data_IF_758278753056
#
_entry.id   IF_758278753056
#
_cell.length_a   1.000
_cell.length_b   1.000
_cell.length_c   1.000
_cell.angle_alpha   90.00
_cell.angle_beta   90.00
_cell.angle_gamma   90.00
#
_symmetry.space_group_name_H-M   'P 1'
#
loop_
_entity.id
_entity.type
_entity.pdbx_description
1 polymer ?
#
# COMPACT_ATOMS: atom_id res chain seq x y z
N UNK A 1 11.61 35.33 -3.26
CA UNK A 1 11.50 33.96 -2.77
C UNK A 1 11.68 34.16 -1.53
N UNK A 2 12.42 34.57 -0.59
CA UNK A 2 11.59 34.38 0.81
C UNK A 2 10.69 34.52 1.05
N UNK A 3 9.89 35.67 0.95
CA UNK A 3 8.78 35.60 1.23
C UNK A 3 7.52 34.84 1.08
N UNK A 4 7.58 34.96 -0.40
CA UNK A 4 6.91 33.55 -1.27
C UNK A 4 6.96 32.33 -0.44
N UNK A 5 8.66 32.14 -0.28
CA UNK A 5 8.62 30.20 0.73
C UNK A 5 7.25 30.37 1.75
N UNK A 6 7.40 31.67 2.76
CA UNK A 6 7.29 31.69 3.74
C UNK A 6 5.65 31.81 3.83
N UNK A 7 4.73 32.48 2.71
CA UNK A 7 3.78 32.57 2.76
C UNK A 7 2.92 31.23 2.19
N UNK A 8 3.75 30.92 0.75
CA UNK A 8 3.44 29.47 0.11
C UNK A 8 3.54 28.26 1.54
N UNK A 9 4.13 28.34 2.39
CA UNK A 9 4.14 27.64 3.60
C UNK A 9 3.65 27.48 4.47
N UNK A 10 2.87 29.20 4.62
CA UNK A 10 1.55 29.23 5.82
C UNK A 10 0.55 28.65 5.20
N UNK A 11 0.67 29.42 3.83
CA UNK A 11 -0.94 28.65 3.03
C UNK A 11 -1.07 27.14 2.76
N UNK A 12 -0.21 26.15 2.33
CA UNK A 12 -0.66 25.18 2.87
C UNK A 12 -0.19 23.62 3.68
N UNK A 13 0.15 24.45 4.89
CA UNK A 13 1.26 24.59 6.23
C UNK A 13 -0.24 23.24 6.84
N UNK A 14 -1.60 23.42 7.06
CA UNK A 14 -2.75 23.05 7.56
C UNK A 14 -2.98 21.43 6.73
N UNK A 15 -3.15 21.99 5.51
CA UNK A 15 -3.43 20.65 4.72
C UNK A 15 -2.38 19.76 4.62
N UNK A 16 -1.05 20.25 4.44
CA UNK A 16 0.15 19.48 4.48
C UNK A 16 0.55 18.40 5.79
N UNK A 17 -0.06 19.15 6.57
CA UNK A 17 -0.07 18.86 8.29
C UNK A 17 -1.42 17.20 7.75
N UNK A 18 -2.11 17.78 7.31
CA UNK A 18 -3.03 16.24 7.30
C UNK A 18 -3.06 15.43 6.45
N UNK A 19 -2.09 15.29 5.24
CA UNK A 19 -1.28 14.51 4.26
C UNK A 19 -0.88 13.92 5.01
N UNK A 20 0.45 14.33 5.76
CA UNK A 20 1.39 13.82 6.41
C UNK A 20 1.36 13.12 7.90
N UNK A 21 0.32 14.01 8.13
CA UNK A 21 -0.50 12.95 9.66
C UNK A 21 -1.26 11.52 8.99
N UNK A 22 -2.27 12.10 8.20
CA UNK A 22 -3.00 10.70 7.46
C UNK A 22 -2.06 9.57 6.55
N UNK A 23 -1.20 10.24 6.11
CA UNK A 23 0.08 9.19 5.40
C UNK A 23 0.58 8.25 6.48
N UNK A 24 0.97 8.77 7.52
CA UNK A 24 1.83 8.69 8.70
C UNK A 24 1.25 6.95 9.01
N UNK A 25 -0.38 7.45 9.22
CA UNK A 25 -1.41 6.72 9.90
C UNK A 25 -1.96 5.37 9.20
N UNK A 26 -1.95 5.77 8.10
CA UNK A 26 -2.31 4.89 6.79
C UNK A 26 -1.13 4.00 6.30
N UNK A 27 -0.39 4.21 6.03
CA UNK A 27 0.63 3.39 5.44
C UNK A 27 1.01 2.28 5.89
N UNK A 28 0.37 1.86 7.12
CA UNK A 28 0.97 0.54 7.66
C UNK A 28 0.30 -0.55 8.36
N UNK A 29 0.54 -1.81 7.79
CA UNK A 29 0.52 -3.07 8.75
C UNK A 29 1.46 -3.93 9.92
N UNK A 30 2.57 -3.16 9.67
CA UNK A 30 3.87 -3.78 10.74
C UNK A 30 4.70 -2.73 11.23
N UNK A 31 4.26 -1.37 11.60
CA UNK A 31 5.68 -0.54 11.98
C UNK A 31 5.52 -0.06 13.55
N UNK A 32 6.27 0.82 13.55
CA UNK A 32 6.82 1.46 14.91
C UNK A 32 5.77 1.57 15.96
N UNK A 33 4.22 1.87 15.61
CA UNK A 33 3.27 2.10 16.55
C UNK A 33 2.37 0.92 16.31
N UNK A 34 2.24 0.03 15.47
CA UNK A 34 1.28 -1.12 15.81
C UNK A 34 -0.07 -0.39 15.37
N UNK A 35 -1.04 0.23 14.36
CA UNK A 35 -1.86 0.66 14.37
C UNK A 35 -3.32 0.25 14.18
N UNK A 36 -3.15 -1.06 14.61
CA UNK A 36 -4.52 -1.42 14.39
C UNK A 36 -5.94 -1.14 15.32
N UNK A 37 -6.22 -0.02 16.05
CA UNK A 37 -7.12 0.30 16.29
C UNK A 37 -7.53 1.24 15.01
N UNK A 38 -7.16 1.65 13.81
CA UNK A 38 -7.56 2.40 12.85
C UNK A 38 -8.81 1.04 12.36
N UNK A 39 -8.59 -0.21 12.52
CA UNK A 39 -9.70 -0.83 11.88
C UNK A 39 -11.12 -1.25 12.66
N UNK A 40 -10.66 -0.79 13.84
CA UNK A 40 -11.46 -1.28 14.94
C UNK A 40 -12.26 0.01 15.66
N UNK A 41 -12.01 1.32 15.52
CA UNK A 41 -12.34 2.33 15.66
C UNK A 41 -13.47 2.63 14.67
N UNK A 42 -14.74 2.56 15.06
CA UNK A 42 -15.82 2.73 13.82
C UNK A 42 -16.19 3.91 14.16
N UNK A 43 -16.50 5.13 12.94
CA UNK A 43 -17.08 6.20 12.94
C UNK A 43 -18.47 6.10 12.42
N UNK A 44 -19.37 7.18 12.62
CA UNK A 44 -20.77 7.00 12.21
C UNK A 44 -20.93 7.54 10.69
N UNK A 45 -21.23 6.93 9.90
CA UNK A 45 -21.57 7.08 8.22
C UNK A 45 -21.41 8.18 7.94
N UNK A 46 -22.44 9.21 8.65
CA UNK A 46 -22.81 10.48 8.80
C UNK A 46 -21.86 11.66 8.60
N UNK A 47 -20.70 11.22 9.07
CA UNK A 47 -19.48 11.93 8.75
C UNK A 47 -18.24 11.65 7.40
N UNK A 48 -19.18 11.09 6.92
CA UNK A 48 -18.64 10.95 5.34
C UNK A 48 -19.35 11.74 4.37
N UNK A 49 -18.93 12.44 3.09
CA UNK A 49 -19.60 12.23 1.73
C UNK A 49 -19.96 11.47 1.14
N UNK A 50 -20.77 11.72 0.45
CA UNK A 50 -21.51 10.91 -1.19
C UNK A 50 -20.32 10.18 -1.16
N UNK A 51 -19.23 11.44 -1.78
CA UNK A 51 -18.27 11.05 -2.38
C UNK A 51 -16.92 9.95 -2.12
N UNK A 52 -16.41 10.55 -0.64
CA UNK A 52 -15.90 9.39 0.37
C UNK A 52 -16.27 7.93 0.15
N UNK A 53 -17.91 7.80 0.30
CA UNK A 53 -18.77 6.82 0.89
C UNK A 53 -18.47 5.94 -0.37
N UNK A 54 -18.52 6.63 -1.67
CA UNK A 54 -18.35 5.88 -2.87
C UNK A 54 -17.25 5.37 -3.34
N UNK A 55 -16.27 5.94 -2.82
CA UNK A 55 -14.65 5.67 -3.34
C UNK A 55 -13.93 4.82 -2.48
N UNK A 56 -14.58 5.13 -0.91
CA UNK A 56 -13.77 4.42 0.48
C UNK A 56 -14.26 3.69 1.18
N UNK A 57 -15.45 3.52 1.29
CA UNK A 57 -16.47 3.17 2.21
C UNK A 57 -16.61 2.12 2.32
N UNK A 58 -15.64 1.14 1.55
CA UNK A 58 -15.36 -0.83 0.93
C UNK A 58 -14.09 -0.71 1.40
N UNK A 59 -13.30 0.38 1.58
CA UNK A 59 -11.78 0.24 1.22
C UNK A 59 -11.17 -1.09 1.95
N UNK A 60 -11.78 -1.55 3.16
CA UNK A 60 -11.47 -2.50 4.09
C UNK A 60 -11.62 -3.91 3.78
N UNK A 61 -12.67 -3.82 2.70
CA UNK A 61 -12.46 -5.07 2.26
C UNK A 61 -11.81 -5.73 1.24
N UNK A 62 -11.09 -7.04 1.61
CA UNK A 62 -9.88 -7.78 1.18
C UNK A 62 -10.32 -8.80 -0.02
N UNK A 63 -11.24 -9.47 0.64
CA UNK A 63 -12.00 -10.51 -0.14
C UNK A 63 -13.28 -10.93 -0.13
N UNK A 64 -14.04 -11.83 -1.22
CA UNK A 64 -14.93 -12.13 -1.25
C UNK A 64 -15.56 -13.40 -1.43
N UNK A 65 -16.49 -14.48 -0.95
CA UNK A 65 -16.45 -15.53 -1.48
C UNK A 65 -17.74 -15.54 -1.46
N UNK A 66 -19.03 -15.94 -2.69
CA UNK A 66 -20.51 -16.45 -3.41
C UNK A 66 -20.27 -17.92 -2.50
N UNK A 67 -21.59 -17.99 -1.91
CA UNK A 67 -22.00 -19.40 -1.07
C UNK A 67 -23.85 -19.24 -2.30
N UNK A 68 -24.31 -20.16 -1.87
CA UNK A 68 -25.64 -20.35 -2.15
C UNK A 68 -26.81 -19.12 -0.97
N UNK A 69 -25.97 -19.23 0.28
CA UNK A 69 -26.73 -18.13 0.88
C UNK A 69 -26.52 -16.50 0.67
N UNK A 70 -25.64 -16.54 -0.01
CA UNK A 70 -24.77 -15.00 -0.59
C UNK A 70 -23.28 -15.13 -0.56
N UNK A 71 -23.39 -13.67 -0.21
CA UNK A 71 -21.63 -13.13 -0.43
C UNK A 71 -21.09 -13.83 1.35
N UNK A 72 -20.09 -13.89 1.75
CA UNK A 72 -19.12 -13.78 2.55
C UNK A 72 -17.91 -13.30 2.64
N UNK A 73 -17.65 -11.74 3.07
CA UNK A 73 -16.68 -10.85 3.00
C UNK A 73 -15.88 -10.94 4.10
N UNK A 74 -14.72 -10.98 3.49
CA UNK A 74 -13.39 -10.56 4.72
C UNK A 74 -12.85 -8.81 4.48
N UNK A 75 -12.76 -8.54 5.30
CA UNK A 75 -12.18 -7.14 5.41
C UNK A 75 -11.47 -7.10 6.81
N UNK A 76 -10.28 -5.85 6.77
CA UNK A 76 -9.76 -6.05 7.97
C UNK A 76 -10.76 -5.62 8.94
N UNK A 77 -11.68 -5.00 9.08
CA UNK A 77 -12.34 -5.19 10.30
C UNK A 77 -13.22 -6.86 10.24
N UNK A 78 -13.40 -7.31 10.10
CA UNK A 78 -13.49 -8.49 10.16
C UNK A 78 -14.15 -9.62 9.00
N UNK A 79 -15.28 -10.98 9.56
CA UNK A 79 -15.76 -11.42 8.82
C UNK A 79 -17.03 -11.09 8.57
N UNK A 80 -17.55 -10.95 7.69
CA UNK A 80 -19.19 -10.49 7.47
C UNK A 80 -20.24 -11.38 7.05
N UNK A 81 -21.22 -11.84 7.44
CA UNK A 81 -21.62 -12.89 6.65
C UNK A 81 -22.88 -12.65 5.40
N UNK A 82 -23.47 -13.25 4.97
CA UNK A 82 -24.15 -12.37 3.46
C UNK A 82 -25.86 -11.68 4.25
N UNK A 83 -26.23 -11.72 5.20
CA UNK A 83 -26.80 -10.56 6.55
C UNK A 83 -26.16 -9.54 6.17
N UNK A 84 -24.93 -9.00 6.30
CA UNK A 84 -24.64 -8.58 6.54
C UNK A 84 -23.80 -8.01 8.06
N UNK A 85 -24.35 -8.80 8.53
CA UNK A 85 -23.71 -9.47 10.51
C UNK A 85 -22.58 -9.70 10.41
N UNK A 86 -21.26 -8.99 11.58
CA UNK A 86 -19.72 -9.56 11.39
C UNK A 86 -20.10 -10.28 12.39
N UNK A 87 -19.52 -11.00 11.88
CA UNK A 87 -19.51 -13.18 12.63
C UNK A 87 -18.05 -13.27 12.80
N UNK A 88 -16.99 -12.52 12.71
CA UNK A 88 -15.47 -12.56 13.21
C UNK A 88 -14.88 -11.22 13.41
N UNK A 89 -14.29 -11.10 14.71
CA UNK A 89 -13.89 -9.77 15.49
C UNK A 89 -11.92 -9.99 15.14
N UNK A 90 -11.53 -9.35 14.06
CA UNK A 90 -10.11 -9.59 13.80
C UNK A 90 -9.69 -9.30 12.29
N UNK A 91 -8.69 -9.35 11.80
CA UNK A 91 -8.45 -8.63 10.41
C UNK A 91 -8.52 -10.15 9.10
N UNK A 92 -9.21 -10.41 8.38
CA UNK A 92 -9.73 -11.10 7.79
C UNK A 92 -8.84 -10.38 6.15
N UNK A 93 -7.37 -11.12 5.88
CA UNK A 93 -7.17 -10.80 4.63
C UNK A 93 -7.58 -11.53 3.22
N UNK A 94 -7.88 -12.88 3.79
CA UNK A 94 -8.59 -13.87 2.50
C UNK A 94 -9.54 -14.78 3.24
N UNK A 95 -10.66 -15.04 2.18
CA UNK A 95 -11.55 -15.98 2.51
C UNK A 95 -11.86 -17.28 1.21
N UNK A 96 -11.72 -18.31 1.95
CA UNK A 96 -11.28 -19.71 0.25
C UNK A 96 -12.74 -20.20 1.02
N UNK A 97 -13.60 -20.27 0.28
CA UNK A 97 -14.82 -21.81 0.42
C UNK A 97 -14.10 -23.46 0.28
N UNK A 98 -13.88 -24.02 1.78
CA UNK A 98 -13.72 -25.04 2.12
C UNK A 98 -14.63 -26.26 1.42
N UNK A 99 -16.53 -25.78 2.19
CA UNK A 99 -17.69 -26.50 1.84
C UNK A 99 -18.91 -25.84 1.26
N UNK A 100 -18.97 -26.04 0.35
CA UNK A 100 -20.32 -25.16 -0.75
C UNK A 100 -21.82 -25.70 0.42
N UNK A 101 -21.84 -26.48 1.53
CA UNK A 101 -23.21 -27.08 1.39
C UNK A 101 -23.77 -26.33 2.53
N UNK A 102 -25.57 -26.22 2.85
CA UNK A 102 -25.95 -25.06 3.11
C UNK A 102 -26.01 -24.62 4.21
N UNK A 103 -24.85 -25.06 5.05
CA UNK A 103 -24.25 -24.23 6.36
C UNK A 103 -22.34 -24.74 5.41
N UNK A 104 -21.97 -23.22 5.07
CA UNK A 104 -20.62 -23.15 4.54
C UNK A 104 -19.45 -23.34 5.74
N UNK A 105 -18.39 -24.19 5.42
CA UNK A 105 -17.43 -23.90 5.71
C UNK A 105 -16.28 -23.29 5.02
N UNK A 106 -15.41 -22.14 6.12
CA UNK A 106 -15.04 -21.18 5.18
C UNK A 106 -13.08 -21.03 5.86
N UNK A 107 -12.25 -20.72 4.75
CA UNK A 107 -10.53 -20.89 5.62
C UNK A 107 -10.75 -19.18 5.52
N UNK A 108 -10.24 -18.88 6.52
CA UNK A 108 -10.11 -17.59 7.13
C UNK A 108 -8.22 -17.71 6.72
N UNK A 109 -7.53 -16.54 5.82
CA UNK A 109 -6.22 -15.83 6.54
C UNK A 109 -6.48 -14.45 7.28
N UNK A 110 -5.68 -14.48 8.42
CA UNK A 110 -6.14 -13.59 9.37
C UNK A 110 -4.93 -13.23 10.48
N UNK A 111 -5.02 -12.03 11.08
CA UNK A 111 -3.14 -11.91 11.76
C UNK A 111 -3.16 -12.64 12.73
N UNK A 112 -4.28 -13.75 13.37
CA UNK A 112 -3.74 -14.65 14.29
C UNK A 112 -4.18 -15.59 13.69
N UNK A 113 -3.23 -16.59 12.30
CA UNK A 113 -2.90 -17.95 12.01
C UNK A 113 -4.11 -17.84 11.01
N UNK A 114 -4.37 -19.35 11.14
CA UNK A 114 -5.39 -19.75 9.37
C UNK A 114 -6.67 -20.30 10.51
N UNK A 115 -7.47 -19.48 10.25
CA UNK A 115 -9.03 -20.01 11.06
C UNK A 115 -10.03 -20.65 10.11
N UNK A 116 -11.16 -21.60 10.99
CA UNK A 116 -11.92 -22.39 10.24
C UNK A 116 -13.24 -21.59 10.95
N UNK A 117 -14.02 -20.87 9.60
CA UNK A 117 -15.55 -20.68 10.20
C UNK A 117 -16.47 -21.89 9.88
N UNK A 118 -17.06 -22.57 10.97
CA UNK A 118 -18.16 -23.61 10.67
C UNK A 118 -19.31 -23.56 11.66
N UNK A 119 -20.27 -23.58 11.09
CA UNK A 119 -21.36 -23.34 12.16
C UNK A 119 -21.87 -22.48 12.96
N UNK A 120 -21.31 -21.19 12.27
CA UNK A 120 -21.68 -19.69 13.24
C UNK A 120 -20.12 -19.53 13.97
N UNK A 121 -19.32 -20.57 14.18
CA UNK A 121 -18.08 -20.33 15.20
C UNK A 121 -16.93 -19.94 14.50
N UNK A 122 -16.27 -19.39 14.82
CA UNK A 122 -14.76 -19.25 14.18
C UNK A 122 -13.41 -19.31 15.10
N UNK A 123 -12.50 -20.99 14.65
CA UNK A 123 -11.86 -21.40 15.80
C UNK A 123 -10.68 -21.64 14.75
N UNK A 124 -9.74 -21.35 15.63
CA UNK A 124 -8.18 -21.32 15.00
C UNK A 124 -7.86 -23.04 14.54
N UNK A 125 -7.35 -22.96 13.32
CA UNK A 125 -6.50 -24.23 13.14
C UNK A 125 -5.26 -24.65 13.44
N UNK A 126 -4.51 -23.25 12.79
CA UNK A 126 -2.68 -23.52 12.70
C UNK A 126 -2.20 -21.76 12.42
N UNK A 127 -1.37 -22.00 13.01
CA UNK A 127 -0.10 -21.00 12.73
C UNK A 127 -0.49 -19.34 14.13
N UNK A 128 -0.82 -19.75 15.05
CA UNK A 128 -2.05 -18.71 16.17
C UNK A 128 -0.63 -17.78 16.22
N UNK A 129 -1.07 -16.91 16.80
CA UNK A 129 0.18 -15.86 16.21
C UNK A 129 0.89 -15.65 14.98
N UNK A 130 0.63 -16.10 14.47
CA UNK A 130 1.21 -15.80 12.97
C UNK A 130 -0.03 -14.87 12.01
N UNK A 131 0.46 -13.96 11.28
CA UNK A 131 -0.15 -13.36 10.57
C UNK A 131 -0.34 -13.92 8.99
N UNK A 132 -1.33 -14.54 8.85
CA UNK A 132 -1.54 -15.34 7.38
C UNK A 132 -2.46 -14.43 6.41
N UNK A 133 -1.19 -14.08 5.36
CA UNK A 133 -1.71 -13.02 4.67
C UNK A 133 -2.56 -13.54 3.28
N UNK A 134 -2.34 -14.41 3.00
CA UNK A 134 -3.40 -15.44 1.67
C UNK A 134 -3.29 -16.64 2.10
N UNK A 135 -3.88 -17.36 1.68
CA UNK A 135 -4.60 -18.89 1.89
C UNK A 135 -5.40 -19.55 0.03
N UNK A 136 -4.52 -21.01 -0.12
CA UNK A 136 -5.17 -21.22 -1.46
C UNK A 136 -5.68 -22.86 -0.71
N UNK A 137 -6.45 -23.21 -1.18
CA UNK A 137 -6.89 -24.95 -0.99
C UNK A 137 -6.62 -25.40 -2.02
N UNK A 138 -6.11 -26.51 -2.07
CA UNK A 138 -5.87 -27.63 -2.81
C UNK A 138 -5.95 -29.04 -1.89
N UNK A 139 -7.56 -29.24 -1.32
CA UNK A 139 -7.92 -30.52 -0.52
C UNK A 139 -6.98 -32.19 -0.54
N UNK A 140 -6.79 -32.53 0.00
CA UNK A 140 -6.24 -32.24 1.60
C UNK A 140 -5.65 -30.96 1.95
N UNK A 141 -4.58 -30.26 1.30
CA UNK A 141 -3.41 -29.50 1.67
C UNK A 141 -3.99 -28.11 1.52
N UNK A 142 -3.64 -26.99 2.56
CA UNK A 142 -3.48 -25.67 2.30
C UNK A 142 -2.02 -24.82 2.09
N UNK A 143 -2.52 -24.28 0.74
CA UNK A 143 -1.04 -23.32 0.82
C UNK A 143 -1.59 -21.88 1.43
N UNK A 144 -0.47 -21.40 2.90
CA UNK A 144 -0.38 -20.64 3.15
C UNK A 144 0.41 -19.48 3.02
N UNK A 145 0.48 -18.19 3.07
CA UNK A 145 1.60 -17.09 3.36
C UNK A 145 1.46 -16.64 4.72
N UNK A 146 2.60 -16.61 5.01
CA UNK A 146 2.82 -15.55 6.60
C UNK A 146 3.77 -14.59 6.12
N UNK A 147 3.07 -13.51 6.35
CA UNK A 147 3.78 -11.97 6.67
C UNK A 147 3.92 -11.64 5.53
N UNK A 148 3.53 -11.89 4.32
CA UNK A 148 3.71 -11.66 2.78
C UNK A 148 4.81 -12.20 2.45
N UNK A 149 5.88 -13.20 3.43
CA UNK A 149 7.03 -13.48 2.46
C UNK A 149 7.24 -15.15 2.74
N UNK A 150 6.53 -15.68 4.13
CA UNK A 150 7.27 -17.10 4.21
C UNK A 150 5.80 -18.11 3.43
N UNK A 151 6.06 -19.44 3.34
CA UNK A 151 5.18 -20.32 2.51
C UNK A 151 5.77 -21.35 3.60
N UNK A 152 3.76 -22.02 3.97
CA UNK A 152 3.85 -22.69 4.90
C UNK A 152 2.44 -23.65 3.92
N UNK A 153 2.47 -25.40 4.41
CA UNK A 153 1.70 -26.44 3.74
C UNK A 153 0.85 -26.61 4.41
N UNK A 154 -0.42 -26.61 5.03
CA UNK A 154 -1.04 -27.38 6.11
C UNK A 154 -1.65 -28.32 5.58
N UNK A 155 -1.85 -29.74 6.16
CA UNK A 155 -2.12 -30.72 5.30
C UNK A 155 -3.58 -31.45 6.34
N UNK A 156 -4.51 -31.23 6.33
CA UNK A 156 -5.80 -31.51 6.97
C UNK A 156 -6.14 -32.84 7.46
N UNK A 157 -4.98 -33.75 7.08
CA UNK A 157 -5.34 -35.21 7.55
C UNK A 157 -3.89 -35.02 8.73
N UNK A 158 -3.07 -34.71 8.37
CA UNK A 158 -2.19 -34.63 9.94
C UNK A 158 -2.00 -33.91 10.39
N UNK A 159 -2.71 -32.54 10.62
CA UNK A 159 -3.10 -31.73 11.06
C UNK A 159 -1.60 -30.87 11.45
N UNK A 160 -0.43 -30.87 10.47
CA UNK A 160 0.50 -30.31 10.45
C UNK A 160 0.82 -28.79 9.87
N UNK A 161 1.74 -28.53 9.89
CA UNK A 161 2.47 -27.33 9.27
C UNK A 161 3.62 -27.82 8.62
N UNK A 162 4.10 -27.38 7.71
CA UNK A 162 5.65 -27.53 6.90
C UNK A 162 5.93 -26.31 6.31
N UNK A 163 6.78 -25.86 6.52
CA UNK A 163 7.37 -24.85 6.02
C UNK A 163 8.08 -24.93 5.16
N UNK A 164 8.01 -23.96 3.86
CA UNK A 164 8.66 -24.39 2.35
C UNK A 164 9.59 -23.50 2.13
N UNK A 165 10.82 -23.71 2.30
CA UNK A 165 11.98 -22.59 2.01
C UNK A 165 11.72 -21.39 0.73
N UNK A 166 11.81 -20.41 1.02
CA UNK A 166 11.43 -19.84 -0.21
C UNK A 166 13.28 -19.40 -0.44
N UNK A 167 13.62 -19.86 -1.73
CA UNK A 167 14.41 -19.73 -2.02
C UNK A 167 15.27 -17.77 -2.58
N UNK A 168 16.47 -17.74 -2.14
CA UNK A 168 16.55 -16.29 -2.27
C UNK A 168 16.69 -16.08 -3.54
N UNK A 169 17.06 -16.83 -4.66
CA UNK A 169 16.93 -16.31 -6.33
C UNK A 169 15.35 -16.99 -6.77
N UNK A 170 15.49 -15.52 -7.73
CA UNK A 170 14.15 -15.65 -8.55
C UNK A 170 14.68 -14.80 -9.81
N UNK A 171 13.77 -15.20 -10.89
CA UNK A 171 14.32 -14.67 -12.60
C UNK A 171 13.99 -12.96 -12.55
N UNK A 172 14.62 -12.41 -12.39
CA UNK A 172 14.06 -10.94 -12.45
C UNK A 172 13.20 -10.95 -13.36
N UNK A 173 12.58 -9.78 -13.27
CA UNK A 173 11.52 -9.02 -14.26
C UNK A 173 12.24 -8.50 -15.21
N UNK A 174 12.15 -8.06 -16.31
CA UNK A 174 12.60 -7.50 -17.01
C UNK A 174 11.84 -6.12 -17.62
N UNK A 175 10.63 -5.65 -17.07
CA UNK A 175 10.24 -4.72 -17.08
C UNK A 175 9.58 -3.55 -16.06
N UNK A 176 9.93 -2.83 -15.76
CA UNK A 176 9.34 -1.84 -14.59
C UNK A 176 8.63 -0.58 -14.95
N UNK A 177 7.37 -0.16 -15.36
CA UNK A 177 6.58 1.02 -15.89
C UNK A 177 7.09 2.21 -14.81
N UNK A 178 7.03 3.05 -15.20
CA UNK A 178 6.90 4.58 -14.85
C UNK A 178 6.01 4.94 -13.51
N UNK A 179 4.36 4.68 -14.26
CA UNK A 179 2.98 4.23 -13.38
C UNK A 179 3.39 3.23 -12.19
N UNK A 180 4.30 2.28 -11.81
CA UNK A 180 4.20 1.30 -11.30
C UNK A 180 5.38 1.96 -9.74
N UNK A 181 6.37 2.46 -10.68
CA UNK A 181 7.46 2.77 -9.43
C UNK A 181 6.57 4.24 -9.20
N UNK A 182 6.26 5.13 -9.74
CA UNK A 182 5.17 6.23 -8.98
C UNK A 182 4.26 5.89 -7.70
N UNK A 183 3.40 4.60 -8.31
CA UNK A 183 2.91 4.20 -7.00
C UNK A 183 3.05 3.51 -6.05
N UNK A 184 4.72 2.76 -6.17
CA UNK A 184 5.01 2.19 -5.05
C UNK A 184 5.58 2.95 -4.53
N UNK A 185 6.35 3.71 -5.11
CA UNK A 185 7.27 5.26 -4.49
C UNK A 185 6.08 6.20 -3.36
N UNK A 186 5.45 6.31 -3.80
CA UNK A 186 4.20 7.37 -2.83
C UNK A 186 3.00 6.15 -2.08
N UNK A 187 3.35 5.18 -1.61
CA UNK A 187 2.69 3.86 -0.94
C UNK A 187 4.17 3.48 -0.02
N UNK A 188 5.36 4.45 -0.06
CA UNK A 188 6.46 3.77 0.85
C UNK A 188 7.01 2.45 0.43
N UNK A 189 6.42 2.00 -0.41
CA UNK A 189 6.96 0.71 -1.10
C UNK A 189 8.01 0.43 -2.16
N UNK A 190 8.21 1.33 -3.07
CA UNK A 190 9.03 2.20 -4.30
C UNK A 190 10.50 1.63 -4.40
N UNK A 191 11.53 1.36 -2.99
CA UNK A 191 12.92 1.80 -3.06
C UNK A 191 13.73 0.47 -2.48
N UNK A 192 13.14 -0.20 -1.72
CA UNK A 192 13.84 -0.91 -0.88
C UNK A 192 12.99 -2.41 -0.28
N UNK A 193 13.33 -3.63 -0.65
CA UNK A 193 12.73 -4.79 -0.39
C UNK A 193 11.92 -4.86 1.32
N UNK A 194 10.80 -5.07 1.44
CA UNK A 194 10.28 -5.68 2.82
C UNK A 194 10.06 -4.36 3.16
N UNK A 195 9.99 -4.56 4.68
CA UNK A 195 9.75 -3.32 6.12
C UNK A 195 10.31 -2.06 5.79
N UNK A 196 11.85 -2.51 5.38
CA UNK A 196 12.49 -1.35 4.93
C UNK A 196 12.16 -0.01 4.50
N UNK A 197 11.23 -0.47 3.32
CA UNK A 197 11.04 0.34 2.44
C UNK A 197 9.74 1.71 3.20
N UNK A 198 8.93 0.71 4.09
CA UNK A 198 7.90 1.72 4.83
C UNK A 198 8.51 2.33 6.00
N UNK A 199 9.73 1.74 6.37
CA UNK A 199 10.19 2.32 7.61
C UNK A 199 11.02 3.38 7.46
N UNK A 200 11.51 3.80 5.79
CA UNK A 200 11.99 4.80 5.05
C UNK A 200 10.82 5.91 5.10
N UNK A 201 9.89 5.53 4.23
CA UNK A 201 8.55 6.36 3.96
C UNK A 201 8.24 7.07 5.59
N UNK A 202 8.34 6.78 6.80
CA UNK A 202 7.89 6.74 7.80
C UNK A 202 8.98 8.21 8.02
N UNK A 203 10.29 8.04 8.51
CA UNK A 203 11.38 8.56 8.63
C UNK A 203 11.21 9.76 8.15
N UNK A 204 10.96 9.98 6.86
CA UNK A 204 10.44 10.98 5.58
C UNK A 204 8.87 11.68 5.90
N UNK A 205 8.17 10.91 6.49
CA UNK A 205 6.92 11.65 7.04
C UNK A 205 6.89 12.41 7.88
N UNK A 206 7.74 11.93 9.17
CA UNK A 206 8.16 12.10 10.30
C UNK A 206 9.31 13.74 10.08
N UNK A 207 10.05 13.81 9.14
CA UNK A 207 11.06 14.80 8.74
C UNK A 207 10.12 16.25 8.28
N UNK A 208 9.20 15.74 7.10
CA UNK A 208 8.34 16.79 6.57
C UNK A 208 6.96 16.83 7.70
N UNK A 209 6.80 16.22 8.84
CA UNK A 209 5.69 16.61 9.42
C UNK A 209 6.91 17.87 10.43
N UNK A 210 8.03 17.51 10.79
CA UNK A 210 8.85 18.22 11.57
C UNK A 210 8.73 19.61 10.88
N UNK A 211 9.63 19.57 9.82
CA UNK A 211 9.53 20.47 8.65
C UNK A 211 8.05 21.80 8.52
N UNK A 212 7.24 21.00 8.62
CA UNK A 212 5.58 21.67 8.19
C UNK A 212 5.00 22.72 9.35
N UNK A 213 5.24 21.71 10.82
CA UNK A 213 5.23 22.71 11.96
C UNK A 213 6.05 23.10 12.43
N UNK A 214 7.55 23.24 12.01
CA UNK A 214 8.10 24.27 12.46
C UNK A 214 8.78 25.63 11.58
N UNK A 215 7.56 25.40 10.26
CA UNK A 215 7.72 26.37 9.34
C UNK A 215 6.41 27.09 9.56
N UNK A 216 5.19 26.59 10.18
CA UNK A 216 4.51 27.25 10.32
C UNK A 216 4.34 28.20 11.74
N UNK A 217 5.09 27.28 12.92
CA UNK A 217 5.10 27.72 13.99
C UNK A 217 5.84 29.44 14.09
N UNK A 218 7.08 29.01 12.89
CA UNK A 218 8.33 30.31 12.63
C UNK A 218 7.44 31.10 12.30
N UNK A 219 6.44 30.50 11.08
CA UNK A 219 5.93 32.29 10.82
C UNK A 219 5.15 33.06 11.51
N UNK A 220 4.09 32.17 12.30
CA UNK A 220 3.22 33.18 13.54
C UNK A 220 4.04 33.58 14.34
N UNK A 221 5.45 33.25 14.46
CA UNK A 221 6.05 33.86 15.75
C UNK A 221 7.12 34.63 15.42
N UNK A 222 7.25 34.74 13.64
CA UNK A 222 8.26 35.77 13.10
C UNK A 222 8.51 37.24 13.10
N UNK A 223 7.20 37.96 13.62
CA UNK A 223 6.58 39.19 14.34
C UNK A 223 7.33 39.16 15.59
N UNK A 224 7.24 38.33 16.63
CA UNK A 224 7.31 38.32 17.78
C UNK A 224 8.70 38.70 18.65
N UNK A 225 8.54 39.64 19.67
CA UNK A 225 10.18 39.55 20.68
C UNK A 225 10.70 38.49 21.18
N UNK A 226 9.82 37.26 21.34
CA UNK A 226 10.32 35.77 21.44
C UNK A 226 11.88 35.42 20.49
N UNK A 227 12.80 36.06 21.12
CA UNK A 227 14.11 35.95 20.03
C UNK A 227 14.67 34.37 20.10
N UNK A 228 14.69 33.90 21.14
CA UNK A 228 14.93 32.53 21.58
C UNK A 228 14.16 31.44 20.83
N UNK A 229 13.08 31.39 20.96
CA UNK A 229 11.87 30.92 20.07
C UNK A 229 12.14 30.87 18.53
N UNK A 230 12.30 32.39 17.77
CA UNK A 230 12.59 32.07 16.31
C UNK A 230 13.79 31.57 16.08
N UNK A 231 14.71 31.32 16.82
CA UNK A 231 15.98 31.06 16.44
C UNK A 231 16.02 29.63 16.11
N UNK A 232 15.03 28.54 17.72
CA UNK A 232 15.32 27.50 17.91
C UNK A 232 14.47 26.84 16.56
N UNK A 233 12.90 27.64 15.86
CA UNK A 233 12.35 27.10 15.05
C UNK A 233 12.97 27.27 13.74
N UNK A 234 14.26 28.17 13.37
CA UNK A 234 14.56 28.40 12.36
C UNK A 234 15.30 27.10 12.02
N UNK A 235 16.32 27.13 13.65
CA UNK A 235 17.25 26.31 13.17
C UNK A 235 16.99 24.68 13.06
N UNK A 236 15.52 23.89 13.50
CA UNK A 236 14.97 23.25 13.12
C UNK A 236 14.80 23.21 11.54
N UNK A 237 13.87 23.76 11.32
CA UNK A 237 13.28 23.89 10.39
C UNK A 237 14.43 24.20 9.00
N UNK A 238 15.45 24.60 8.98
CA UNK A 238 16.35 24.74 8.63
C UNK A 238 17.80 23.87 9.02
N UNK A 239 17.59 22.69 9.51
CA UNK A 239 18.45 21.75 9.93
C UNK A 239 18.81 20.59 9.09
N UNK A 240 20.16 20.67 8.92
CA UNK A 240 20.72 19.84 7.78
C UNK A 240 20.08 18.33 7.33
N UNK A 241 19.27 17.96 8.87
CA UNK A 241 18.66 16.67 8.55
C UNK A 241 17.30 16.99 7.15
N UNK A 242 16.76 17.79 7.94
CA UNK A 242 15.33 18.16 7.04
C UNK A 242 15.97 18.33 5.35
N UNK A 243 17.05 19.24 5.06
CA UNK A 243 17.73 19.29 3.96
C UNK A 243 17.90 18.09 3.23
N UNK A 244 18.31 17.25 4.17
CA UNK A 244 18.87 15.86 3.16
C UNK A 244 17.53 14.96 2.93
N UNK A 245 16.64 15.04 3.40
CA UNK A 245 15.16 14.63 2.97
C UNK A 245 14.30 15.32 1.46
N UNK A 246 15.06 16.44 1.48
CA UNK A 246 14.21 17.19 0.37
C UNK A 246 14.46 16.61 -0.97
N UNK A 247 14.81 15.66 -1.36
CA UNK A 247 14.75 14.76 -2.95
C UNK A 247 13.70 14.21 -2.47
N UNK A 248 13.56 13.26 -1.56
CA UNK A 248 12.17 12.38 -0.82
C UNK A 248 11.23 12.97 -1.23
N UNK A 249 10.92 14.04 -0.16
CA UNK A 249 9.86 15.32 -0.36
C UNK A 249 9.30 15.80 -1.58
N UNK A 250 10.27 16.20 -2.48
CA UNK A 250 10.28 16.24 -3.80
C UNK A 250 9.45 15.56 -4.99
N UNK A 251 10.35 14.01 -4.44
CA UNK A 251 9.37 12.82 -5.28
C UNK A 251 8.08 12.52 -5.02
N UNK A 252 8.05 12.17 -3.55
CA UNK A 252 6.67 12.35 -2.90
C UNK A 252 5.60 13.28 -4.09
N UNK A 253 6.22 14.31 -3.12
CA UNK A 253 5.00 15.22 -4.30
C UNK A 253 4.79 15.18 -5.31
N UNK A 254 5.89 14.99 -6.30
CA UNK A 254 5.47 14.64 -8.02
C UNK A 254 4.60 13.12 -7.82
N UNK A 255 5.41 12.44 -7.28
CA UNK A 255 4.61 11.11 -6.71
C UNK A 255 2.75 11.08 -6.71
N UNK A 256 2.62 11.75 -5.57
CA UNK A 256 1.05 12.24 -6.06
C UNK A 256 0.48 13.07 -6.84
N UNK A 257 0.76 14.15 -7.16
CA UNK A 257 0.58 14.88 -8.33
C UNK A 257 0.22 13.59 -9.82
N UNK A 258 1.04 12.65 -9.86
CA UNK A 258 0.67 11.84 -10.96
C UNK A 258 -0.55 10.59 -10.50
N UNK A 259 -0.75 10.53 -9.40
CA UNK A 259 -1.73 9.88 -8.83
C UNK A 259 -2.74 10.51 -9.03
N UNK A 260 -2.92 11.53 -8.66
CA UNK A 260 -4.19 12.85 -8.59
C UNK A 260 -4.63 12.81 -9.64
N UNK A 261 -3.82 12.84 -11.00
CA UNK A 261 -4.32 12.91 -12.06
C UNK A 261 -3.60 12.22 -13.07
N UNK A 262 -3.96 10.92 -13.10
CA UNK A 262 -3.36 9.63 -13.64
C UNK A 262 -3.65 9.65 -15.49
N UNK A 263 -4.61 10.51 -15.99
CA UNK A 263 -5.02 10.58 -17.32
C UNK A 263 -4.10 11.68 -17.87
N UNK A 264 -3.93 12.93 -17.65
CA UNK A 264 -3.04 13.71 -17.72
C UNK A 264 -1.74 13.59 -18.18
N UNK A 265 -1.25 12.29 -17.06
CA UNK A 265 0.45 12.12 -17.22
C UNK A 265 0.29 10.28 -18.06
N UNK A 266 -0.68 9.77 -19.01
CA UNK A 266 -0.86 8.89 -18.67
C UNK A 266 -0.20 8.60 -20.03
N UNK A 267 0.90 9.28 -21.49
CA UNK A 267 1.83 8.51 -21.97
C UNK A 267 3.03 8.64 -20.94
N UNK A 268 3.48 9.99 -20.62
CA UNK A 268 4.54 9.51 -19.78
C UNK A 268 4.72 7.95 -18.62
N UNK A 269 3.47 7.96 -17.88
CA UNK A 269 3.10 6.58 -17.20
C UNK A 269 3.63 5.58 -17.84
N UNK A 270 3.05 5.07 -19.00
CA UNK A 270 3.11 4.49 -19.40
C UNK A 270 4.53 3.84 -20.30
N UNK A 271 5.76 4.72 -19.62
CA UNK A 271 7.40 4.49 -20.26
C UNK A 271 7.95 3.52 -19.23
N UNK A 272 8.70 3.10 -19.72
CA UNK A 272 9.36 1.37 -18.81
C UNK A 272 10.79 2.14 -18.31
N UNK A 273 11.02 2.26 -17.30
CA UNK A 273 12.17 2.70 -16.18
C UNK A 273 13.47 1.91 -17.11
N UNK A 274 14.82 2.46 -17.12
CA UNK A 274 16.08 1.61 -17.58
C UNK A 274 16.04 1.22 -16.04
N UNK A 275 17.10 -0.12 -16.76
CA UNK A 275 17.32 -0.83 -15.35
C UNK A 275 18.23 -0.62 -14.28
N UNK A 276 19.26 0.28 -14.80
CA UNK A 276 19.85 1.35 -13.93
C UNK A 276 19.30 2.08 -12.75
N UNK A 277 17.97 2.57 -13.70
CA UNK A 277 16.95 3.33 -12.22
C UNK A 277 16.16 2.64 -11.73
N UNK A 278 16.01 1.25 -11.57
CA UNK A 278 14.91 0.29 -10.78
C UNK A 278 15.74 0.25 -9.82
N UNK A 279 15.03 0.52 -8.49
CA UNK A 279 15.26 0.31 -7.15
C UNK A 279 15.79 -0.96 -6.70
N UNK A 280 16.21 -1.52 -5.64
CA UNK A 280 16.56 -2.49 -5.04
C UNK A 280 15.22 -3.22 -5.47
N UNK A 281 14.30 -2.77 -4.82
CA UNK A 281 12.91 -3.53 -4.71
C UNK A 281 12.32 -4.82 -6.09
N UNK A 282 13.27 -4.08 -7.07
CA UNK A 282 12.01 -4.82 -7.95
C UNK A 282 12.97 -5.96 -8.62
N UNK A 283 14.60 -6.30 -7.18
CA UNK A 283 15.22 -7.22 -7.39
C UNK A 283 14.99 -8.36 -6.59
N UNK A 284 13.90 -8.31 -5.69
CA UNK A 284 13.94 -8.70 -4.46
C UNK A 284 12.33 -9.47 -4.20
N UNK A 285 11.74 -10.41 -5.15
CA UNK A 285 9.85 -10.59 -5.51
C UNK A 285 9.67 -11.36 -4.22
N UNK A 286 10.48 -12.16 -2.98
CA UNK A 286 9.54 -12.82 -2.10
C UNK A 286 9.71 -12.24 -0.95
N UNK A 287 10.04 -10.76 -0.91
CA UNK A 287 9.81 -9.87 0.23
C UNK A 287 8.62 -9.14 -0.02
N UNK A 288 7.45 -9.38 -0.85
CA UNK A 288 5.97 -8.82 -1.21
C UNK A 288 4.96 -9.96 -2.35
N UNK A 289 4.99 -11.21 -1.31
CA UNK A 289 3.91 -11.96 -1.84
C UNK A 289 2.66 -11.79 -1.28
N UNK A 290 1.44 -11.21 -2.10
CA UNK A 290 0.25 -11.28 -2.08
C UNK A 290 -0.58 -11.98 -2.12
N UNK A 291 -0.24 -13.13 -3.23
CA UNK A 291 -1.16 -14.30 -2.98
C UNK A 291 -0.64 -15.66 -3.36
N UNK A 292 -1.05 -16.74 -3.02
CA UNK A 292 -0.12 -17.83 -3.94
C UNK A 292 -1.56 -18.47 -4.48
N UNK A 293 -1.13 -19.43 -4.95
CA UNK A 293 -1.83 -20.82 -5.67
C UNK A 293 -1.07 -22.14 -5.77
N UNK A 294 -1.64 -23.33 -5.13
CA UNK A 294 -1.90 -24.47 -5.14
C UNK A 294 -2.04 -25.65 -6.14
N UNK A 295 -2.11 -26.70 -7.14
CA UNK A 295 -2.96 -27.22 -7.71
C UNK A 295 -2.02 -28.45 -7.96
N UNK A 296 -2.06 -29.33 -8.05
CA UNK A 296 -1.55 -30.63 -8.69
C UNK A 296 -0.33 -30.82 -8.34
N UNK A 297 -0.07 -30.41 -6.90
CA UNK A 297 1.22 -30.07 -6.16
C UNK A 297 2.96 -28.97 -7.10
N UNK A 298 1.77 -28.02 -7.87
CA UNK A 298 2.70 -27.11 -8.35
C UNK A 298 2.08 -26.17 -7.72
N UNK A 299 3.46 -24.89 -7.09
CA UNK A 299 3.32 -24.15 -6.46
C UNK A 299 3.26 -22.90 -7.33
N UNK A 300 2.52 -22.02 -7.01
CA UNK A 300 2.53 -20.42 -7.49
C UNK A 300 2.89 -19.50 -6.39
N UNK A 301 3.23 -18.21 -6.98
CA UNK A 301 3.22 -16.97 -5.88
C UNK A 301 2.80 -16.12 -6.69
N UNK A 302 1.93 -15.00 -6.23
CA UNK A 302 1.35 -13.52 -6.91
C UNK A 302 2.39 -12.68 -6.17
N UNK A 303 3.08 -11.78 -6.45
CA UNK A 303 4.01 -10.94 -6.03
C UNK A 303 3.74 -9.56 -7.17
N UNK A 304 4.80 -8.59 -6.52
CA UNK A 304 4.57 -7.14 -7.07
C UNK A 304 5.17 -7.25 -8.83
N UNK A 305 5.78 -8.22 -8.77
CA UNK A 305 7.00 -8.43 -10.15
C UNK A 305 5.80 -9.24 -10.80
N UNK A 306 5.65 -9.99 -10.65
CA UNK A 306 4.74 -11.13 -11.38
C UNK A 306 4.22 -12.44 -10.65
N UNK A 307 3.80 -13.44 -12.03
CA UNK A 307 3.21 -14.94 -10.99
C UNK A 307 4.34 -15.53 -11.20
N UNK A 308 5.16 -16.12 -10.11
CA UNK A 308 6.15 -17.05 -10.40
C UNK A 308 5.87 -18.44 -9.64
N UNK A 309 6.48 -19.65 -10.76
CA UNK A 309 5.77 -20.30 -10.09
C UNK A 309 7.48 -21.26 -9.89
N UNK A 310 6.87 -22.22 -8.54
CA UNK A 310 8.31 -23.85 -8.46
C UNK A 310 8.38 -24.21 -9.40
N UNK A 311 9.31 -24.91 -9.85
CA UNK A 311 10.20 -25.99 -10.83
C UNK A 311 11.22 -26.08 -10.41
N UNK A 312 11.49 -27.46 -10.26
CA UNK A 312 12.64 -28.14 -9.94
C UNK A 312 13.68 -27.59 -8.80
N UNK A 313 13.35 -26.86 -8.03
CA UNK A 313 13.70 -25.99 -6.65
C UNK A 313 13.91 -24.45 -6.86
N UNK A 314 13.28 -24.06 -8.22
CA UNK A 314 13.59 -22.75 -8.75
C UNK A 314 12.57 -21.93 -9.01
N UNK A 315 12.47 -20.89 -8.64
CA UNK A 315 11.26 -20.16 -8.91
C UNK A 315 11.18 -19.66 -10.45
N UNK A 316 10.41 -19.63 -11.51
CA UNK A 316 10.30 -19.26 -12.77
C UNK A 316 9.25 -18.47 -12.88
N UNK A 317 9.35 -17.29 -13.65
CA UNK A 317 8.65 -15.97 -14.30
C UNK A 317 8.24 -16.20 -14.90
N UNK A 318 6.96 -16.23 -14.64
CA UNK A 318 5.45 -17.02 -15.35
C UNK A 318 4.85 -16.36 -16.60
N UNK A 319 4.85 -15.35 -15.85
CA UNK A 319 3.81 -13.67 -16.37
C UNK A 319 4.71 -12.40 -15.35
N UNK A 320 4.81 -11.46 -15.84
CA UNK A 320 5.27 -9.83 -15.67
C UNK A 320 4.10 -9.06 -15.17
N UNK A 321 4.32 -8.30 -14.28
CA UNK A 321 3.27 -7.44 -14.16
C UNK A 321 2.46 -7.83 -12.63
N UNK A 322 2.59 -6.76 -11.86
CA UNK A 322 1.66 -7.16 -10.50
C UNK A 322 0.53 -7.50 -10.92
N UNK A 323 0.33 -8.84 -10.05
CA UNK A 323 -0.37 -9.74 -9.33
C UNK A 323 -0.40 -9.65 -8.04
N UNK A 324 -1.96 -9.13 -7.58
CA UNK A 324 -1.81 -9.18 -6.46
C UNK A 324 -3.36 -10.32 -5.72
N UNK A 325 -3.82 -10.83 -6.34
CA UNK A 325 -4.86 -11.83 -6.05
C UNK A 325 -5.34 -13.18 -7.21
N UNK A 326 -4.99 -14.18 -6.44
CA UNK A 326 -5.24 -15.46 -6.93
C UNK A 326 -6.78 -16.19 -6.90
N UNK A 327 -7.06 -16.64 -7.92
CA UNK A 327 -8.00 -17.53 -8.05
C UNK A 327 -8.41 -18.77 -8.62
N UNK A 328 -8.65 -19.79 -8.16
CA UNK A 328 -8.55 -21.08 -9.43
C UNK A 328 -10.36 -21.47 -9.12
N UNK A 329 -10.07 -21.70 -10.28
CA UNK A 329 -11.66 -22.61 -10.66
C UNK A 329 -11.39 -23.66 -11.75
N UNK A 330 -11.17 -24.95 -11.30
CA UNK A 330 -10.41 -26.14 -12.18
C UNK A 330 -9.00 -25.53 -12.05
N UNK A 331 -9.01 -26.43 -14.10
CA UNK A 331 -7.85 -25.54 -14.58
C UNK A 331 -7.68 -24.17 -14.77
N UNK A 332 -8.42 -23.03 -14.84
CA UNK A 332 -8.38 -21.90 -14.70
C UNK A 332 -7.82 -21.23 -13.49
N UNK A 333 -6.81 -20.15 -13.98
CA UNK A 333 -6.33 -19.35 -12.53
C UNK A 333 -6.92 -18.31 -12.90
N UNK A 334 -7.01 -17.18 -12.50
CA UNK A 334 -7.67 -16.28 -12.45
C UNK A 334 -6.68 -14.99 -11.63
N UNK A 335 -5.74 -14.11 -12.14
CA UNK A 335 -5.23 -13.26 -11.88
C UNK A 335 -5.36 -12.08 -11.98
N UNK A 336 -6.15 -11.05 -10.81
CA UNK A 336 -6.21 -9.36 -10.47
C UNK A 336 -4.69 -8.56 -10.56
N UNK A 337 -4.62 -8.02 -11.54
CA UNK A 337 -3.32 -7.54 -12.18
C UNK A 337 -3.75 -5.51 -10.91
N UNK A 338 -2.55 -5.17 -10.39
CA UNK A 338 -2.76 -3.92 -9.98
C UNK A 338 -1.74 -2.88 -10.68
N UNK A 339 -2.48 -2.29 -11.56
CA UNK A 339 -2.05 -0.70 -12.43
C UNK A 339 -1.64 -1.54 -13.93
N UNK A 340 -2.12 -3.22 -14.03
CA UNK A 340 -1.83 -4.19 -15.19
C UNK A 340 -3.40 -4.91 -15.32
N UNK A 341 -3.64 -5.20 -16.99
CA UNK A 341 -5.00 -5.95 -16.77
C UNK A 341 -4.81 -7.29 -16.15
N UNK A 342 -5.82 -7.52 -15.85
CA UNK A 342 -6.29 -8.96 -15.32
C UNK A 342 -5.92 -9.99 -16.23
N UNK A 343 -5.78 -11.07 -16.10
CA UNK A 343 -5.19 -12.11 -16.51
C UNK A 343 -5.88 -13.46 -16.22
N UNK A 344 -6.05 -14.59 -17.53
CA UNK A 344 -6.26 -15.79 -16.92
C UNK A 344 -5.10 -16.59 -17.66
N UNK A 345 -4.71 -17.71 -16.70
CA UNK A 345 -3.99 -18.79 -16.79
C UNK A 345 -4.77 -20.37 -16.89
N UNK A 346 -4.18 -20.61 -18.30
CA UNK A 346 -5.16 -22.08 -18.44
C UNK A 346 -4.35 -22.33 -19.93
N UNK A 347 -3.85 -23.73 -19.00
CA UNK A 347 -3.02 -24.88 -19.91
C UNK A 347 -1.70 -24.02 -20.17
N UNK A 348 -1.24 -23.31 -19.63
CA UNK A 348 0.68 -23.17 -19.34
C UNK A 348 0.24 -21.33 -20.19
N UNK A 349 -0.60 -21.12 -20.62
CA UNK A 349 -0.66 -19.93 -21.56
C UNK A 349 -1.93 -18.92 -20.36
N UNK A 350 -1.22 -17.34 -20.92
CA UNK A 350 -1.68 -16.60 -20.22
C UNK A 350 -2.67 -15.83 -20.65
N UNK A 351 -3.38 -15.26 -21.23
CA UNK A 351 -4.29 -14.35 -22.02
C UNK A 351 -4.95 -13.41 -20.97
N UNK A 352 -4.91 -12.13 -21.37
CA UNK A 352 -5.46 -11.18 -21.01
C UNK A 352 -7.15 -10.98 -21.07
N UNK A 353 -7.78 -10.69 -19.98
CA UNK A 353 -9.49 -10.38 -19.86
C UNK A 353 -9.69 -9.02 -19.92
N UNK A 354 -9.93 -8.72 -21.38
CA UNK A 354 -10.34 -7.43 -21.51
C UNK A 354 -11.48 -7.09 -20.84
N UNK A 355 -12.07 -5.76 -21.04
CA UNK A 355 -13.03 -5.09 -20.23
C UNK A 355 -13.71 -5.41 -18.46
N UNK A 356 -12.49 -6.01 -17.76
CA UNK A 356 -12.58 -6.49 -16.84
C UNK A 356 -12.68 -5.08 -15.51
N UNK A 357 -13.09 -5.24 -14.42
CA UNK A 357 -13.12 -4.10 -13.31
C UNK A 357 -11.56 -3.84 -13.14
N UNK A 358 -11.02 -2.87 -12.95
CA UNK A 358 -9.59 -2.76 -12.86
C UNK A 358 -10.05 -3.02 -11.04
N UNK A 359 -8.74 -4.13 -11.03
CA UNK A 359 -8.36 -4.11 -9.16
C UNK A 359 -9.74 -5.12 -8.73
N UNK A 360 -10.21 -6.17 -8.93
CA UNK A 360 -11.25 -6.57 -8.19
C UNK A 360 -10.85 -7.24 -7.03
N UNK A 361 -11.67 -7.30 -6.00
CA UNK A 361 -11.42 -7.73 -4.80
C UNK A 361 -11.14 -9.49 -4.80
N UNK A 362 -11.93 -9.66 -5.67
CA UNK A 362 -11.86 -11.46 -6.01
C UNK A 362 -12.65 -11.72 -7.24
N UNK A 363 -12.83 -13.01 -7.84
CA UNK A 363 -13.54 -13.69 -8.58
C UNK A 363 -14.71 -14.72 -8.49
N UNK A 364 -15.70 -14.62 -8.72
CA UNK A 364 -16.42 -15.64 -7.97
C UNK A 364 -17.45 -15.78 -9.22
N UNK A 365 -18.02 -17.29 -9.22
CA UNK A 365 -19.20 -17.56 -10.22
C UNK A 365 -20.32 -17.57 -10.58
N UNK A 366 -20.91 -16.46 -11.25
CA UNK A 366 -22.00 -16.21 -11.47
C UNK A 366 -22.58 -16.74 -12.75
N UNK A 367 -23.54 -17.70 -12.65
CA UNK A 367 -24.64 -17.99 -13.73
C UNK A 367 -23.60 -18.94 -14.55
N UNK A 368 -22.58 -19.83 -13.82
CA UNK A 368 -22.11 -20.73 -14.53
C UNK A 368 -20.35 -19.64 -15.23
N UNK A 369 -20.13 -18.37 -15.04
CA UNK A 369 -19.17 -17.85 -15.98
C UNK A 369 -18.31 -17.55 -14.66
N UNK A 370 -16.84 -17.52 -14.58
CA UNK A 370 -16.50 -16.50 -13.36
C UNK A 370 -16.08 -15.31 -13.84
N UNK A 371 -16.89 -14.04 -12.85
CA UNK A 371 -16.55 -12.72 -13.14
C UNK A 371 -15.79 -11.91 -11.80
N UNK A 372 -15.14 -10.90 -12.56
CA UNK A 372 -14.11 -10.22 -11.21
C UNK A 372 -15.43 -9.29 -10.45
N UNK A 373 -15.03 -9.31 -8.89
CA UNK A 373 -15.60 -8.29 -7.69
C UNK A 373 -15.29 -7.31 -7.91
N UNK A 374 -16.32 -6.13 -8.16
CA UNK A 374 -15.51 -4.76 -7.33
C UNK A 374 -16.23 -4.80 -5.87
N UNK A 375 -15.60 -4.01 -5.08
CA UNK A 375 -15.81 -3.37 -3.59
C UNK A 375 -17.25 -2.99 -3.75
N UNK A 376 -17.79 -1.93 -4.95
CA UNK A 376 -18.50 -1.35 -5.25
C UNK A 376 -20.07 -2.72 -5.32
N UNK A 377 -19.97 -3.45 -5.62
CA UNK A 377 -21.24 -4.38 -5.71
C UNK A 377 -21.36 -5.72 -5.19
N UNK A 378 -20.34 -5.47 -4.01
CA UNK A 378 -20.74 -6.09 -2.64
C UNK A 378 -21.36 -5.79 -1.74
N UNK A 379 -23.51 -6.45 -1.32
CA UNK A 379 -24.01 -6.20 -0.42
C UNK A 379 -23.63 -5.75 0.58
N UNK A 380 -23.03 -5.15 0.87
CA UNK A 380 -22.30 -4.63 2.18
C UNK A 380 -22.58 -3.12 2.71
N UNK A 381 -23.83 -2.64 2.92
CA UNK A 381 -23.80 -1.24 3.96
C UNK A 381 -23.81 -1.54 5.31
N UNK A 382 -23.09 -0.63 5.86
CA UNK A 382 -22.61 -0.46 7.44
C UNK A 382 -23.23 1.06 7.59
N UNK A 383 -23.53 0.68 8.79
CA UNK A 383 -23.90 2.83 9.70
C UNK A 383 -22.74 3.04 10.39
N UNK A 384 -21.76 2.27 10.34
CA UNK A 384 -20.33 2.51 10.98
C UNK A 384 -19.23 2.19 10.10
N UNK A 385 -18.18 2.96 9.80
CA UNK A 385 -17.25 2.28 8.76
C UNK A 385 -15.93 2.77 9.73
N UNK A 386 -14.63 2.15 9.29
CA UNK A 386 -13.35 2.04 9.89
C UNK A 386 -12.80 3.50 9.93
N UNK A 387 -12.53 3.50 11.23
CA UNK A 387 -11.54 5.01 11.15
C UNK A 387 -10.43 5.12 10.12
N UNK A 388 -9.76 3.96 9.45
CA UNK A 388 -8.85 4.32 8.34
C UNK A 388 -9.77 5.15 7.33
N UNK A 389 -11.30 4.16 7.07
CA UNK A 389 -11.87 4.85 5.91
C UNK A 389 -12.09 6.15 5.55
N UNK A 390 -12.41 6.72 6.73
CA UNK A 390 -12.31 8.30 7.03
C UNK A 390 -10.45 8.94 6.96
N UNK A 391 -9.60 8.82 7.86
CA UNK A 391 -8.15 8.98 7.54
C UNK A 391 -7.87 8.71 5.65
N UNK A 392 -8.52 7.50 5.19
CA UNK A 392 -8.15 7.91 3.44
C UNK A 392 -8.96 8.74 3.24
N UNK A 393 -9.92 9.03 3.42
CA UNK A 393 -10.89 9.73 2.15
C UNK A 393 -10.53 11.75 2.65
N UNK A 394 -10.01 11.80 3.90
CA UNK A 394 -9.28 12.62 4.12
C UNK A 394 -8.42 13.03 3.25
N UNK A 395 -7.11 12.07 3.45
CA UNK A 395 -5.74 11.84 2.58
C UNK A 395 -6.34 12.09 1.13
N UNK A 396 -6.72 11.52 0.66
CA UNK A 396 -7.13 11.72 -0.85
C UNK A 396 -7.77 12.83 -1.24
N UNK A 397 -8.54 13.55 -0.45
CA UNK A 397 -9.22 15.16 0.11
C UNK A 397 -10.64 14.27 -0.88
N UNK A 398 -11.32 13.37 -0.76
CA UNK A 398 -12.41 13.11 -1.18
C UNK A 398 -13.57 13.41 0.19
N UNK A 399 -13.74 13.85 0.96
CA UNK A 399 -14.65 14.42 1.88
C UNK A 399 -14.82 16.26 1.57
N UNK A 400 -13.38 16.30 1.06
CA UNK A 400 -13.64 17.68 0.72
C UNK A 400 -13.34 18.14 -0.86
N UNK A 401 -12.35 17.90 -1.60
CA UNK A 401 -11.80 18.39 -2.79
C UNK A 401 -10.60 17.86 -3.15
N UNK A 402 -10.18 17.17 -4.05
CA UNK A 402 -9.29 16.49 -4.57
C UNK A 402 -8.19 17.67 -5.18
N UNK A 403 -8.72 18.87 -5.52
CA UNK A 403 -8.31 20.22 -5.62
C UNK A 403 -6.85 20.62 -5.13
N UNK A 404 -7.60 20.32 -3.56
CA UNK A 404 -6.66 20.89 -2.68
C UNK A 404 -5.39 20.09 -2.41
N UNK A 405 -5.28 18.64 -2.68
CA UNK A 405 -4.05 17.86 -2.73
C UNK A 405 -3.39 18.62 -4.03
N UNK A 406 -4.28 18.84 -5.24
CA UNK A 406 -3.01 19.18 -6.68
C UNK A 406 -2.04 20.43 -5.92
N UNK A 407 -2.70 21.46 -5.63
CA UNK A 407 -2.74 22.85 -5.10
C UNK A 407 -1.20 22.76 -4.12
N UNK A 408 -1.60 21.56 -2.61
CA UNK A 408 -0.84 21.34 -1.93
C UNK A 408 0.45 20.70 -2.32
N UNK A 409 0.46 19.55 -3.62
CA UNK A 409 1.60 18.95 -4.47
C UNK A 409 2.56 20.34 -5.10
N UNK A 410 1.61 21.00 -5.80
CA UNK A 410 2.52 21.97 -6.75
C UNK A 410 3.14 23.19 -5.67
N UNK A 411 2.81 23.45 -4.53
CA UNK A 411 2.84 24.35 -3.44
C UNK A 411 3.87 23.70 -3.01
N UNK A 412 3.96 22.52 -2.58
CA UNK A 412 5.53 21.66 -1.88
C UNK A 412 6.35 21.41 -2.72
N UNK A 413 6.60 21.10 -4.02
CA UNK A 413 6.88 21.09 -4.52
C UNK A 413 8.12 22.41 -4.88
N UNK A 414 7.13 23.52 -5.19
CA UNK A 414 7.88 24.77 -4.89
C UNK A 414 8.92 25.13 -3.92
N UNK A 415 8.00 24.94 -2.66
CA UNK A 415 9.05 24.76 -1.31
C UNK A 415 9.96 24.18 -1.45
N UNK A 416 10.35 23.05 -1.86
CA UNK A 416 11.30 22.06 -1.65
C UNK A 416 12.29 22.64 -2.99
N UNK A 417 11.78 23.00 -3.88
CA UNK A 417 13.01 23.57 -5.05
C UNK A 417 13.36 24.92 -3.80
N UNK A 418 12.31 25.65 -3.71
CA UNK A 418 12.98 27.58 -2.77
C UNK A 418 14.03 26.98 -1.78
N UNK A 419 13.72 25.98 -0.52
CA UNK A 419 14.71 25.50 0.18
C UNK A 419 15.69 25.39 -0.07
N UNK A 420 16.16 23.88 -1.42
CA UNK A 420 17.47 23.52 -1.89
C UNK A 420 17.80 25.10 -2.35
N UNK A 421 17.28 25.84 -3.02
CA UNK A 421 18.41 27.47 -3.39
C UNK A 421 19.01 28.24 -2.22
N UNK A 422 17.95 28.80 -1.58
CA UNK A 422 18.57 29.31 0.13
C UNK A 422 20.03 28.17 0.72
N UNK A 423 19.37 27.03 1.00
CA UNK A 423 20.42 26.35 1.36
C UNK A 423 22.16 26.36 0.38
N UNK A 424 22.39 25.72 -0.67
CA UNK A 424 23.27 26.05 -1.44
C UNK A 424 23.93 27.58 -1.78
N UNK A 425 22.69 28.37 -1.50
CA UNK A 425 23.31 29.72 -1.36
C UNK A 425 24.22 29.96 0.00
N UNK A 426 23.75 29.60 0.97
CA UNK A 426 24.17 29.30 2.12
C UNK A 426 25.54 28.54 2.14
N UNK A 427 25.92 27.95 1.54
CA UNK A 427 27.19 26.47 1.58
C UNK A 427 27.98 27.92 0.76
N UNK A 428 27.20 28.66 -0.75
CA UNK A 428 28.23 29.35 -1.29
C UNK A 428 29.00 30.35 -0.54
N UNK A 429 28.01 31.15 0.43
CA UNK A 429 28.35 32.23 1.09
C UNK A 429 29.77 31.84 2.42
N UNK A 430 29.48 30.54 2.89
CA UNK A 430 30.34 29.77 3.71
C UNK A 430 31.78 29.32 3.09
N UNK A 431 31.96 29.15 1.91
CA UNK A 431 32.74 28.71 1.28
C UNK A 431 33.59 29.84 0.63
N UNK A 432 32.99 30.88 0.17
CA UNK A 432 33.47 32.12 -0.13
C UNK A 432 34.60 32.99 0.85
N UNK A 433 33.82 32.43 2.47
CA UNK A 433 34.30 33.17 3.53
C UNK A 433 35.26 32.65 3.84
N UNK A 434 35.54 31.37 3.72
CA UNK A 434 36.91 30.17 3.88
C UNK A 434 37.88 30.34 2.84
N UNK A 435 37.73 31.04 1.76
CA UNK A 435 38.98 31.02 0.92
C UNK A 435 40.06 31.75 1.53
N UNK A 436 41.12 31.90 1.61
CA UNK A 436 41.97 32.94 1.73
C UNK A 436 41.64 33.99 1.15
N UNK A 437 42.36 35.43 1.20
CA UNK A 437 42.78 36.31 0.12
C UNK A 437 43.84 36.02 -0.25
N UNK A 438 43.53 35.67 -1.80
CA UNK A 438 44.81 36.07 -2.70
C UNK A 438 45.56 37.39 -2.70
N UNK A 439 46.72 37.35 -2.03
CA UNK A 439 47.37 38.84 -1.80
C UNK A 439 47.40 39.96 -0.83
N UNK A 440 47.76 38.88 0.66
CA UNK A 440 48.20 40.25 1.22
C UNK A 440 49.71 39.57 1.91
N UNK A 441 50.86 40.01 0.72
CA UNK A 441 52.22 39.80 0.75
C UNK A 441 52.18 41.15 2.25
N UNK A 442 52.30 40.47 3.12
CA UNK A 442 53.00 41.63 3.64
C UNK A 442 54.61 41.81 3.54
N UNK A 443 54.53 43.26 3.77
CA UNK A 443 55.62 44.22 2.88
C UNK A 443 55.40 45.69 3.35
#
# INVERSE_FOLDING_TARGET
MRRLHAYAGFLVSFWLLVLTLTGLLLNHEKNLFSLDFLWRVELPRSLFSDQALKRNGKADITSAVKTPAGYFIGAFSGLYAPSGRRVYEGRVFKVELLRSRPRPELLLATDDGLKLYKAGKVETLALKGRKVTAVSLSYPKVLLVVDRRDLYLYDFNEKRTLFIPTPLKAEPTKEVTLKRFVRDFHYGRGLLPGESSALLNDAFSVALLVSTVSGFLYFLVRKSRRRRLKRFLFRVHASRLLIVTLPFVLLLALTGLFINRPRLYEPLLKEKLPELLTPPVYRAPFYDVWDADLSSGTVRIATRLGLYELKRGRWELVYEGFTYRLRRFGERLYLAGMGVPNRLLYKGRCYELPGVVKMPVDFVVKNGQVVPVSRSELPLEREKLPLYEFLLSLHDATLITPVLNDLTGVLTVFLTLSASYFWLKRIKVRFTAKMPQPGRSED
#
